data_IF_643012614442
#
_entry.id   IF_643012614442
#
_cell.length_a   1.000
_cell.length_b   1.000
_cell.length_c   1.000
_cell.angle_alpha   90.00
_cell.angle_beta   90.00
_cell.angle_gamma   90.00
#
_symmetry.space_group_name_H-M   'P 1'
#
loop_
_entity.id
_entity.type
_entity.pdbx_description
1 polymer ?
#
# COMPACT_ATOMS: atom_id res chain seq x y z
N UNK A 1 -1.49 10.58 -13.24
CA UNK A 1 -1.57 10.70 -11.76
C UNK A 1 -1.28 10.32 -10.94
N UNK A 2 -0.48 10.67 -10.24
CA UNK A 2 -0.46 9.38 -8.60
C UNK A 2 -1.30 9.94 -7.63
N UNK A 3 -1.64 8.90 -6.90
CA UNK A 3 -1.74 9.33 -5.42
C UNK A 3 -1.55 10.41 -4.48
N UNK A 4 -0.38 10.49 -4.71
CA UNK A 4 0.47 11.41 -4.04
C UNK A 4 0.33 12.54 -5.08
N UNK A 5 0.48 12.65 -5.78
CA UNK A 5 0.15 14.12 -6.82
C UNK A 5 -1.00 14.76 -6.73
N UNK A 6 -1.90 13.44 -6.70
CA UNK A 6 -3.46 13.96 -6.86
C UNK A 6 -3.88 14.91 -4.71
N UNK A 7 -2.81 13.86 -3.76
CA UNK A 7 -3.76 14.32 -2.69
C UNK A 7 -2.97 16.08 -2.34
N UNK A 8 -1.43 16.48 -2.95
CA UNK A 8 -0.63 17.48 -3.07
C UNK A 8 -0.88 18.37 -3.19
N UNK A 9 -1.76 18.39 -4.43
CA UNK A 9 -2.38 19.32 -5.35
C UNK A 9 -3.82 19.74 -4.74
N UNK A 10 -4.43 19.04 -3.74
CA UNK A 10 -5.16 19.27 -3.07
C UNK A 10 -5.24 20.01 -1.41
N UNK A 11 -3.32 20.00 -1.39
CA UNK A 11 -3.33 20.89 0.12
C UNK A 11 -3.15 19.98 1.54
N UNK A 12 -2.93 18.32 0.99
CA UNK A 12 -2.57 17.68 2.25
C UNK A 12 -1.09 17.60 1.82
N UNK A 13 -0.52 17.56 3.52
CA UNK A 13 0.35 16.46 3.56
C UNK A 13 0.75 14.76 3.32
N UNK A 14 1.71 15.21 3.15
CA UNK A 14 1.78 13.27 2.28
C UNK A 14 3.47 12.88 3.21
N UNK A 15 3.06 11.69 3.43
CA UNK A 15 4.39 10.78 3.95
C UNK A 15 4.06 9.65 3.26
N UNK A 16 5.61 9.56 2.75
CA UNK A 16 5.73 8.46 1.46
C UNK A 16 6.61 7.64 2.38
N UNK A 17 6.28 5.99 2.56
CA UNK A 17 7.05 5.34 3.38
C UNK A 17 7.43 4.07 2.08
N UNK A 18 8.16 3.40 2.38
CA UNK A 18 8.60 2.41 0.94
C UNK A 18 9.74 1.26 1.69
N UNK A 19 9.33 -0.34 1.55
CA UNK A 19 10.27 -0.74 2.32
C UNK A 19 11.65 -1.05 1.98
N UNK A 20 12.85 -0.24 0.91
CA UNK A 20 14.02 0.23 1.23
C UNK A 20 14.10 1.62 1.88
N UNK A 21 13.02 2.13 2.30
CA UNK A 21 13.38 3.71 3.15
C UNK A 21 13.57 4.38 1.91
N UNK A 22 13.79 4.36 0.85
CA UNK A 22 14.34 5.35 -0.54
C UNK A 22 12.88 5.91 -1.15
N UNK A 23 13.19 7.31 -0.81
CA UNK A 23 12.18 8.14 -1.41
C UNK A 23 12.31 8.09 -2.72
N UNK A 24 10.82 7.44 -3.54
CA UNK A 24 11.10 7.21 -5.11
C UNK A 24 10.73 8.77 -5.46
N UNK A 25 10.40 9.94 -5.14
CA UNK A 25 10.12 10.84 -5.51
C UNK A 25 11.49 11.86 -5.70
N UNK A 26 12.75 11.21 -5.41
CA UNK A 26 14.05 11.72 -5.88
C UNK A 26 14.39 11.20 -7.34
N UNK A 27 13.72 10.56 -7.72
CA UNK A 27 13.70 9.78 -9.33
C UNK A 27 12.17 10.24 -9.99
N UNK A 28 11.38 10.47 -9.18
CA UNK A 28 9.92 10.64 -10.34
C UNK A 28 9.66 11.99 -9.42
N UNK A 29 10.20 12.89 -10.17
CA UNK A 29 9.63 13.92 -10.12
C UNK A 29 8.94 14.74 -9.91
N UNK A 30 7.64 15.40 -8.61
CA UNK A 30 6.26 15.85 -8.85
C UNK A 30 6.53 17.13 -8.88
N UNK A 31 5.58 17.90 -10.06
CA UNK A 31 6.30 19.37 -10.65
C UNK A 31 6.08 20.12 -9.51
N UNK A 32 4.39 19.88 -8.73
CA UNK A 32 3.84 21.14 -7.84
C UNK A 32 3.67 20.23 -6.18
N UNK A 33 4.74 20.10 -5.43
CA UNK A 33 4.24 19.16 -4.28
C UNK A 33 5.45 19.27 -3.83
N UNK A 34 6.70 19.51 -3.91
CA UNK A 34 8.08 19.56 -2.66
C UNK A 34 7.69 20.15 -0.93
N UNK A 35 7.10 21.29 -1.08
CA UNK A 35 6.77 21.46 0.17
C UNK A 35 6.22 20.96 1.19
N UNK A 36 5.06 19.68 0.88
CA UNK A 36 4.57 19.10 1.96
C UNK A 36 4.60 17.41 1.64
N UNK A 37 5.58 17.19 0.77
CA UNK A 37 6.25 15.79 0.40
C UNK A 37 6.96 15.61 1.93
N UNK A 38 6.61 14.13 2.42
CA UNK A 38 8.12 14.22 3.28
C UNK A 38 8.25 12.44 3.19
N UNK A 39 9.37 11.92 3.37
CA UNK A 39 9.61 10.79 3.21
C UNK A 39 9.88 10.37 4.73
N UNK A 40 9.72 9.15 5.03
CA UNK A 40 9.31 8.88 6.34
C UNK A 40 11.26 8.59 7.15
N UNK A 41 11.72 8.74 6.26
CA UNK A 41 13.25 8.83 6.98
C UNK A 41 14.00 7.47 7.05
N UNK A 42 12.89 6.33 6.89
CA UNK A 42 13.30 4.79 7.18
C UNK A 42 12.56 3.99 6.24
N UNK A 43 13.16 2.67 6.60
CA UNK A 43 12.13 1.35 5.89
C UNK A 43 10.89 1.12 6.48
N UNK A 44 10.10 1.04 5.78
CA UNK A 44 8.59 0.15 6.49
C UNK A 44 8.11 -0.60 5.69
N UNK A 45 8.61 -1.95 6.09
CA UNK A 45 8.01 -2.76 5.41
C UNK A 45 6.75 -3.46 5.64
N UNK A 46 5.91 -3.46 4.99
CA UNK A 46 4.09 -3.97 5.13
C UNK A 46 4.17 -5.39 6.15
N UNK A 47 5.34 -6.37 5.24
CA UNK A 47 5.53 -7.41 6.02
C UNK A 47 5.30 -8.01 7.59
N UNK A 48 6.08 -6.78 8.09
CA UNK A 48 6.06 -6.23 9.42
C UNK A 48 5.41 -5.42 10.08
N UNK A 49 4.66 -5.67 11.03
CA UNK A 49 2.90 -5.16 11.86
C UNK A 49 4.20 -3.51 12.99
N UNK A 50 5.23 -4.10 13.31
CA UNK A 50 5.93 -2.99 13.91
C UNK A 50 6.45 -1.66 12.69
N UNK A 51 6.43 -1.67 12.03
CA UNK A 51 7.03 -0.87 10.92
C UNK A 51 6.18 -0.32 10.66
N UNK A 52 4.41 -0.55 10.19
CA UNK A 52 3.38 0.31 9.81
C UNK A 52 3.15 1.15 11.05
N UNK A 53 3.47 0.46 12.49
CA UNK A 53 2.55 1.04 13.68
C UNK A 53 3.94 2.44 14.19
N UNK A 54 4.99 2.13 14.00
CA UNK A 54 6.03 2.88 14.04
C UNK A 54 5.82 4.38 13.06
N UNK A 55 5.25 3.91 11.71
CA UNK A 55 4.87 4.90 10.79
C UNK A 55 4.00 5.66 11.77
N UNK A 56 3.04 5.64 12.12
CA UNK A 56 1.88 5.60 12.08
C UNK A 56 1.50 6.75 13.39
N UNK A 57 2.65 6.11 14.47
CA UNK A 57 2.35 6.78 15.60
C UNK A 57 3.57 7.95 15.83
N UNK A 58 4.97 8.30 14.72
CA UNK A 58 5.62 9.05 14.31
C UNK A 58 4.95 10.14 12.97
N UNK A 59 4.48 10.00 12.80
CA UNK A 59 3.38 11.05 11.81
C UNK A 59 2.28 11.33 12.21
N UNK A 60 1.46 10.30 13.05
CA UNK A 60 -0.03 10.56 13.78
C UNK A 60 -0.89 11.00 12.29
N UNK A 61 -1.04 10.33 11.00
CA UNK A 61 -1.92 10.30 9.41
C UNK A 61 -3.36 10.20 10.17
N UNK A 62 -4.56 11.32 9.41
CA UNK A 62 -5.55 10.66 9.24
C UNK A 62 -5.95 10.01 8.27
N UNK A 63 -5.23 9.42 7.55
CA UNK A 63 -5.46 8.55 6.66
C UNK A 63 -4.11 7.86 6.14
N UNK A 64 -4.30 6.42 6.05
CA UNK A 64 -3.31 5.20 5.90
C UNK A 64 -3.57 4.91 4.08
N UNK A 65 -2.93 5.17 3.04
CA UNK A 65 -3.16 4.76 1.80
C UNK A 65 -2.26 3.68 1.80
N UNK A 66 -2.83 2.52 1.42
CA UNK A 66 -1.93 1.12 1.06
C UNK A 66 -1.64 0.71 -0.72
N UNK A 67 -0.97 0.89 -1.38
CA UNK A 67 -0.03 1.24 -2.38
C UNK A 67 0.83 0.27 -2.51
N UNK A 68 1.03 -1.19 -1.64
CA UNK A 68 2.38 -1.71 -1.66
C UNK A 68 1.48 -3.27 -2.61
N UNK A 69 2.78 -3.45 -3.19
CA UNK A 69 1.89 -5.05 -4.01
C UNK A 69 3.16 -6.04 -3.93
N UNK A 70 3.26 -6.91 -4.36
CA UNK A 70 4.40 -7.65 -4.52
C UNK A 70 5.48 -7.49 -5.95
N UNK A 71 6.71 -8.14 -5.31
CA UNK A 71 7.54 -7.57 -6.60
C UNK A 71 8.96 -8.77 -5.82
N UNK A 72 9.67 -8.77 -6.91
CA UNK A 72 10.83 -9.60 -6.68
C UNK A 72 11.92 -9.11 -5.32
N UNK A 73 11.55 -7.94 -5.12
CA UNK A 73 12.67 -7.19 -4.11
C UNK A 73 11.40 -6.53 -2.89
N UNK A 74 10.09 -6.99 -2.83
CA UNK A 74 9.26 -6.57 -2.00
C UNK A 74 8.39 -7.76 -1.51
N UNK A 75 8.77 -8.90 -1.33
CA UNK A 75 8.32 -10.62 -1.00
C UNK A 75 6.93 -10.79 -2.33
N UNK A 76 6.35 -12.12 -1.69
CA UNK A 76 5.51 -12.13 -2.82
C UNK A 76 3.80 -11.74 -2.31
N UNK A 77 2.68 -12.04 -3.31
CA UNK A 77 1.50 -12.30 -3.02
C UNK A 77 1.02 -12.05 -1.83
N UNK A 78 1.60 -13.36 -1.25
CA UNK A 78 0.79 -13.98 0.20
C UNK A 78 1.10 -12.88 1.16
N UNK A 79 2.08 -12.45 1.32
CA UNK A 79 2.89 -11.65 2.01
C UNK A 79 2.57 -10.09 2.15
N UNK A 80 2.31 -9.34 1.19
CA UNK A 80 2.19 -7.98 0.59
C UNK A 80 0.73 -8.15 0.07
N UNK A 81 0.40 -8.76 -1.03
CA UNK A 81 -1.41 -8.39 -1.31
C UNK A 81 -2.52 -8.94 -0.36
N UNK A 82 -1.83 -9.76 0.66
CA UNK A 82 -3.16 -10.17 1.73
C UNK A 82 -2.84 -10.00 3.11
N UNK A 83 -1.56 -10.61 3.61
CA UNK A 83 -0.75 -10.05 5.22
C UNK A 83 -0.30 -8.99 5.36
N UNK A 84 0.07 -8.05 4.15
CA UNK A 84 0.41 -6.69 4.78
C UNK A 84 -0.94 -5.58 4.52
N UNK A 85 -1.69 -6.00 3.85
CA UNK A 85 -3.34 -5.66 3.76
C UNK A 85 -3.71 -5.40 5.20
N UNK A 86 -3.70 -6.58 5.85
CA UNK A 86 -4.29 -7.67 7.25
C UNK A 86 -3.11 -6.30 8.00
N UNK A 87 -1.78 -6.65 8.47
CA UNK A 87 -0.81 -5.70 8.94
C UNK A 87 -2.02 -4.15 8.97
N UNK A 88 -1.78 -3.53 8.15
CA UNK A 88 -2.07 -2.29 8.01
C UNK A 88 -3.38 -2.11 8.22
N UNK A 89 -4.83 -2.66 8.11
CA UNK A 89 -6.08 -2.93 8.59
C UNK A 89 -5.64 -3.15 10.31
N UNK A 90 -5.09 -4.11 10.51
CA UNK A 90 -4.94 -3.79 12.23
C UNK A 90 -4.45 -2.87 13.01
N UNK A 91 -3.06 -2.41 12.40
CA UNK A 91 -2.55 -0.98 12.80
C UNK A 91 -3.42 0.31 13.04
N UNK A 92 -3.98 -0.05 11.41
CA UNK A 92 -5.39 1.71 11.47
C UNK A 92 -6.39 1.16 13.01
N UNK A 93 -6.98 0.01 12.86
CA UNK A 93 -7.92 -0.31 13.61
C UNK A 93 -7.69 0.20 15.58
N UNK A 94 -6.23 -0.05 15.20
CA UNK A 94 -5.93 0.03 17.04
C UNK A 94 -5.71 1.37 17.10
N UNK A 95 -5.56 2.66 16.20
CA UNK A 95 -5.23 4.09 15.91
C UNK A 95 -7.07 4.74 16.29
N UNK A 96 -7.39 5.42 17.18
CA UNK A 96 -8.27 6.30 16.87
C UNK A 96 -7.95 7.62 16.08
N UNK A 97 -9.16 7.45 15.30
CA UNK A 97 -9.38 8.36 13.97
C UNK A 97 -9.12 8.00 13.07
N UNK A 98 -8.16 6.91 12.50
CA UNK A 98 -7.27 7.17 11.72
C UNK A 98 -7.92 6.26 10.43
N UNK A 99 -8.07 6.39 9.44
CA UNK A 99 -8.86 5.77 8.37
C UNK A 99 -7.99 4.61 7.04
N UNK A 100 -8.12 3.51 6.64
CA UNK A 100 -7.40 3.17 5.87
C UNK A 100 -8.15 2.85 4.13
N UNK A 101 -7.26 3.98 3.18
CA UNK A 101 -7.58 3.44 2.05
C UNK A 101 -6.82 2.36 1.36
N UNK A 102 -7.59 1.25 1.02
CA UNK A 102 -6.76 0.28 0.25
C UNK A 102 -7.17 0.44 -1.70
N UNK A 103 -5.69 0.72 -2.02
CA UNK A 103 -5.74 0.82 -3.69
C UNK A 103 -5.70 -1.04 -3.88
N UNK A 104 -6.69 -1.19 -4.60
CA UNK A 104 -6.33 -2.27 -5.52
C UNK A 104 -6.36 -2.58 -6.65
N UNK A 105 -6.26 -3.56 -7.38
CA UNK A 105 -6.44 -3.87 -9.11
C UNK A 105 -8.25 -4.11 -9.91
N UNK A 106 -8.07 -3.07 -10.61
CA UNK A 106 -8.83 -3.28 -11.28
C UNK A 106 -10.08 -4.19 -11.92
N UNK A 107 -9.20 -5.25 -11.46
CA UNK A 107 -10.21 -6.50 -12.14
C UNK A 107 -10.27 -7.67 -11.12
N UNK A 108 -10.02 -7.20 -9.40
CA UNK A 108 -10.04 -7.92 -8.73
C UNK A 108 -11.63 -9.18 -8.37
N UNK A 109 -12.51 -8.25 -8.58
CA UNK A 109 -14.23 -8.51 -8.53
C UNK A 109 -13.96 -9.24 -9.83
N UNK A 110 -13.52 -9.22 -10.92
CA UNK A 110 -13.81 -9.84 -12.06
C UNK A 110 -13.16 -11.71 -12.13
N UNK A 111 -13.24 -12.02 -11.63
CA UNK A 111 -12.75 -13.35 -11.30
C UNK A 111 -12.75 -14.22 -12.60
N UNK A 112 -13.76 -14.01 -13.46
CA UNK A 112 -13.57 -14.75 -15.11
C UNK A 112 -13.04 -14.34 -15.96
N UNK A 113 -12.42 -13.05 -16.18
CA UNK A 113 -11.98 -12.40 -16.80
C UNK A 113 -10.59 -12.91 -17.41
N UNK A 114 -10.34 -12.77 -18.64
CA UNK A 114 -8.92 -13.05 -19.02
C UNK A 114 -7.68 -12.43 -18.15
N UNK A 115 -7.82 -11.17 -17.85
CA UNK A 115 -7.08 -10.65 -17.41
C UNK A 115 -6.70 -10.47 -15.94
N UNK A 116 -7.39 -11.30 -14.93
CA UNK A 116 -7.57 -11.90 -13.56
C UNK A 116 -6.67 -13.04 -13.82
N UNK A 117 -7.36 -14.08 -14.87
CA UNK A 117 -6.71 -15.38 -14.78
C UNK A 117 -5.20 -15.25 -15.72
N UNK A 118 -5.10 -14.26 -16.60
CA UNK A 118 -3.57 -14.30 -17.06
C UNK A 118 -2.46 -14.16 -15.51
N UNK A 119 -2.91 -12.74 -15.17
CA UNK A 119 -2.20 -12.24 -14.05
C UNK A 119 -2.01 -13.36 -12.60
N UNK A 120 -2.73 -13.95 -12.46
CA UNK A 120 -2.68 -14.79 -11.78
C UNK A 120 -1.73 -16.34 -11.93
N UNK A 121 -1.42 -16.01 -13.10
CA UNK A 121 -0.91 -17.26 -14.15
C UNK A 121 0.69 -16.77 -14.10
N UNK A 122 0.95 -15.71 -14.24
CA UNK A 122 2.31 -15.05 -14.22
C UNK A 122 3.65 -15.69 -13.12
N UNK A 123 3.28 -16.33 -12.49
CA UNK A 123 4.12 -17.69 -11.41
C UNK A 123 5.36 -16.32 -10.59
N UNK A 124 6.23 -17.21 -9.95
CA UNK A 124 7.17 -16.83 -9.13
C UNK A 124 6.15 -16.31 -7.55
N UNK A 125 6.97 -14.59 -7.89
CA UNK A 125 6.37 -13.92 -6.76
C UNK A 125 5.27 -13.10 -6.98
N UNK A 126 4.62 -13.44 -7.85
CA UNK A 126 3.04 -12.48 -8.20
C UNK A 126 2.02 -13.87 -8.52
N UNK A 127 2.45 -14.82 -7.87
CA UNK A 127 1.77 -15.91 -8.50
C UNK A 127 0.50 -16.28 -7.39
N UNK A 128 -0.86 -16.51 -8.25
CA UNK A 128 -2.48 -15.93 -7.60
C UNK A 128 -2.41 -14.73 -6.97
N UNK A 129 -1.35 -13.40 -7.42
CA UNK A 129 -1.41 -12.05 -6.75
C UNK A 129 -3.24 -11.55 -6.63
N UNK A 130 -4.16 -11.92 -7.46
CA UNK A 130 -5.27 -11.26 -7.56
C UNK A 130 -6.15 -11.82 -6.73
N UNK A 131 -6.02 -13.31 -6.74
CA UNK A 131 -6.61 -14.11 -5.34
C UNK A 131 -6.12 -13.33 -4.06
N UNK A 132 -5.05 -13.31 -4.01
CA UNK A 132 -4.71 -12.64 -2.63
C UNK A 132 -4.82 -11.47 -1.97
N UNK A 133 -4.81 -10.44 -3.52
CA UNK A 133 -5.38 -9.10 -3.09
C UNK A 133 -6.73 -9.45 -3.06
N UNK A 134 -7.74 -9.99 -3.67
CA UNK A 134 -9.43 -10.39 -3.39
C UNK A 134 -9.07 -11.40 -2.12
N UNK A 135 -8.61 -11.36 -1.25
CA UNK A 135 -8.48 -12.43 -0.09
C UNK A 135 -8.25 -11.12 0.73
N UNK A 136 -7.68 -10.37 0.63
CA UNK A 136 -6.93 -9.27 1.75
C UNK A 136 -8.21 -8.35 1.86
N UNK A 137 -9.08 -7.65 0.61
CA UNK A 137 -9.52 -6.92 0.59
C UNK A 137 -11.22 -7.43 1.34
N UNK A 138 -11.31 -8.56 0.86
CA UNK A 138 -12.86 -9.22 1.77
C UNK A 138 -12.52 -9.38 2.98
N UNK A 139 -11.26 -9.69 3.81
CA UNK A 139 -11.42 -10.04 5.19
C UNK A 139 -10.76 -8.76 5.82
N UNK A 140 -10.99 -7.48 5.13
CA UNK A 140 -10.96 -6.05 5.37
C UNK A 140 -11.88 -5.40 5.58
N UNK A 141 -12.98 -5.95 4.21
CA UNK A 141 -14.52 -5.43 4.55
C UNK A 141 -15.26 -5.98 5.57
N UNK A 142 -14.94 -7.14 6.00
CA UNK A 142 -15.35 -7.76 6.72
C UNK A 142 -15.11 -7.63 8.40
N UNK A 143 -14.33 -6.63 8.67
CA UNK A 143 -14.02 -5.96 10.22
C UNK A 143 -14.29 -4.57 10.05
#
# INVERSE_FOLDING_TARGET
MTTTEALLKRGFNVVSTTRSGNDPFKVIKLPSAEKALYSFGGAVDVTKPEDIVSAISTYKPSHVVYAASASKKGGNAKEVDYRGVLNAASAVSSTKGVKLELISALAVDQTESKGYKMTNSMGGVVDGIMDFKRRGEDEVRGR
#
